data_IF_821299728926
#
_entry.id   IF_821299728926
#
_cell.length_a   1.000
_cell.length_b   1.000
_cell.length_c   1.000
_cell.angle_alpha   90.00
_cell.angle_beta   90.00
_cell.angle_gamma   90.00
#
_symmetry.space_group_name_H-M   'P 1'
#
loop_
_entity.id
_entity.type
_entity.pdbx_description
1 polymer ?
#
# COMPACT_ATOMS: atom_id res chain seq x y z
N UNK A 1 11.80 13.61 -7.77
CA UNK A 1 10.82 12.99 -6.68
C UNK A 1 9.91 11.88 -7.30
N UNK A 2 9.13 13.01 -8.04
CA UNK A 2 7.36 13.46 -8.70
C UNK A 2 7.14 12.01 -9.44
N UNK A 3 8.38 11.24 -9.86
CA UNK A 3 7.49 9.81 -10.47
C UNK A 3 8.15 8.59 -10.05
N UNK A 4 8.65 8.75 -9.13
CA UNK A 4 8.91 8.10 -7.85
C UNK A 4 7.84 7.83 -7.10
N UNK A 5 7.12 8.79 -6.32
CA UNK A 5 5.95 8.92 -6.00
C UNK A 5 5.21 8.42 -7.26
N UNK A 6 4.70 8.63 -7.70
CA UNK A 6 3.49 8.07 -8.99
C UNK A 6 3.95 6.65 -9.08
N UNK A 7 5.10 6.11 -9.16
CA UNK A 7 5.27 4.49 -9.20
C UNK A 7 4.83 3.85 -8.16
N UNK A 8 5.30 4.50 -6.87
CA UNK A 8 4.72 4.30 -5.91
C UNK A 8 3.23 4.18 -5.69
N UNK A 9 2.52 5.21 -5.89
CA UNK A 9 0.96 5.14 -5.99
C UNK A 9 0.62 4.61 -6.65
N UNK A 10 1.17 4.06 -7.84
CA UNK A 10 0.45 2.94 -8.40
C UNK A 10 0.55 1.52 -8.07
N UNK A 11 2.05 0.85 -7.10
CA UNK A 11 2.14 0.16 -6.29
C UNK A 11 1.35 -0.08 -5.67
N UNK A 12 0.63 0.77 -4.76
CA UNK A 12 -0.67 0.88 -3.84
C UNK A 12 -1.86 0.04 -4.05
N UNK A 13 -1.77 0.66 -5.75
CA UNK A 13 -2.98 0.51 -6.50
C UNK A 13 -2.92 -1.42 -6.63
N UNK A 14 -2.06 -1.76 -7.25
CA UNK A 14 -1.67 -2.69 -7.39
C UNK A 14 -1.60 -3.64 -5.99
N UNK A 15 -1.30 -3.62 -5.05
CA UNK A 15 -1.46 -4.27 -3.77
C UNK A 15 -3.16 -4.11 -3.50
N UNK A 16 -4.07 -3.02 -3.96
CA UNK A 16 -5.45 -3.41 -3.80
C UNK A 16 -5.72 -4.25 -4.24
N UNK A 17 -5.85 -4.28 -5.41
CA UNK A 17 -6.31 -5.61 -6.26
C UNK A 17 -5.72 -6.65 -5.87
N UNK A 18 -4.67 -7.04 -5.55
CA UNK A 18 -4.03 -8.52 -4.59
C UNK A 18 -4.59 -8.73 -3.43
N UNK A 19 -5.12 -7.67 -2.49
CA UNK A 19 -5.47 -7.85 -1.09
C UNK A 19 -7.23 -8.57 -1.42
N UNK A 20 -8.01 -7.69 -2.21
CA UNK A 20 -9.08 -8.27 -2.68
C UNK A 20 -8.98 -9.55 -3.87
N UNK A 21 -8.29 -9.85 -4.35
CA UNK A 21 -8.01 -10.86 -4.79
C UNK A 21 -7.70 -12.06 -4.23
N UNK A 22 -6.81 -11.97 -3.45
CA UNK A 22 -6.86 -12.89 -1.93
C UNK A 22 -7.67 -13.19 -1.02
N UNK A 23 -8.60 -12.28 -0.87
CA UNK A 23 -9.91 -12.72 0.25
C UNK A 23 -10.52 -12.98 -0.42
N UNK A 24 -10.75 -12.84 -1.53
CA UNK A 24 -11.74 -13.32 -2.58
C UNK A 24 -11.54 -15.06 -2.88
N UNK A 25 -10.17 -14.98 -3.04
CA UNK A 25 -9.84 -16.73 -3.08
C UNK A 25 -9.92 -17.35 -1.79
N UNK A 26 -10.03 -16.47 -1.17
CA UNK A 26 -10.52 -17.19 0.65
C UNK A 26 -11.47 -17.45 1.21
N UNK A 27 -12.45 -16.41 0.36
CA UNK A 27 -13.76 -16.43 1.12
C UNK A 27 -13.64 -16.14 2.41
N UNK A 28 -12.83 -14.96 2.64
CA UNK A 28 -12.25 -14.43 4.10
C UNK A 28 -12.46 -12.63 3.96
N UNK A 29 -13.00 -11.66 4.21
CA UNK A 29 -12.81 -10.44 4.32
C UNK A 29 -12.80 -9.83 5.66
N UNK A 30 -13.07 -10.36 6.78
CA UNK A 30 -13.08 -9.88 7.71
C UNK A 30 -11.59 -9.85 8.52
N UNK A 31 -10.80 -8.74 8.78
CA UNK A 31 -9.16 -8.89 9.20
C UNK A 31 -8.89 -9.59 10.00
N UNK A 32 -10.16 -9.41 11.12
CA UNK A 32 -9.95 -9.62 12.82
C UNK A 32 -10.55 -11.28 12.82
N UNK A 33 -10.86 -11.72 11.79
CA UNK A 33 -11.08 -13.51 11.49
C UNK A 33 -10.00 -14.00 11.67
N UNK A 34 -9.61 -15.42 12.44
CA UNK A 34 -8.39 -16.29 12.65
C UNK A 34 -7.97 -16.78 11.57
N UNK A 35 -8.99 -16.71 10.53
CA UNK A 35 -8.70 -17.52 9.12
C UNK A 35 -8.08 -16.26 8.71
N UNK A 36 -8.29 -15.30 8.63
CA UNK A 36 -7.83 -14.49 7.29
C UNK A 36 -6.81 -14.58 6.74
N UNK A 37 -6.37 -14.27 5.14
CA UNK A 37 -4.89 -14.94 5.10
C UNK A 37 -4.30 -13.93 5.19
N UNK A 38 -3.04 -14.91 5.03
CA UNK A 38 -1.74 -14.86 5.71
C UNK A 38 -0.63 -13.91 4.33
N UNK A 39 -1.30 -13.72 3.37
CA UNK A 39 -0.90 -12.84 2.52
C UNK A 39 -1.46 -11.55 2.32
N UNK A 40 -2.89 -11.70 2.34
CA UNK A 40 -3.93 -10.38 2.25
C UNK A 40 -3.13 -9.60 4.04
N UNK A 41 -2.44 -10.12 4.75
CA UNK A 41 -2.22 -9.24 5.91
C UNK A 41 -1.00 -8.92 5.58
N UNK A 42 -0.21 -9.33 5.12
CA UNK A 42 1.18 -9.11 4.16
C UNK A 42 1.07 -7.93 3.77
N UNK A 43 0.17 -7.98 2.25
CA UNK A 43 0.03 -7.14 1.40
C UNK A 43 -0.78 -5.98 2.04
N UNK A 44 -1.45 -5.97 3.12
CA UNK A 44 -1.98 -4.42 3.57
C UNK A 44 -1.21 -4.06 4.49
N UNK A 45 -0.01 -4.83 5.46
CA UNK A 45 1.53 -4.26 5.83
C UNK A 45 2.24 -3.57 4.89
N UNK A 46 2.49 -4.00 3.92
CA UNK A 46 3.44 -3.12 2.67
C UNK A 46 2.47 -2.32 1.99
N UNK A 47 1.54 -2.17 1.45
CA UNK A 47 0.47 -1.09 0.88
C UNK A 47 0.73 0.03 2.03
N UNK A 48 0.65 -0.29 3.58
CA UNK A 48 1.16 0.71 4.69
C UNK A 48 2.29 1.68 4.28
N UNK A 49 3.20 0.64 4.54
CA UNK A 49 4.81 1.13 4.50
C UNK A 49 5.09 1.64 3.12
N UNK A 50 4.04 1.64 2.15
CA UNK A 50 4.62 2.35 0.81
C UNK A 50 3.53 3.62 0.86
N UNK A 51 2.51 4.20 1.53
CA UNK A 51 1.82 5.39 2.03
C UNK A 51 2.67 5.68 3.19
N UNK A 52 3.73 5.23 4.10
CA UNK A 52 4.15 6.07 4.96
C UNK A 52 5.55 6.82 4.26
N UNK A 53 6.15 6.17 3.23
CA UNK A 53 6.96 6.68 2.06
C UNK A 53 6.81 7.70 1.49
N UNK A 54 6.03 7.06 0.09
CA UNK A 54 4.93 8.31 -0.38
C UNK A 54 4.90 10.07 0.35
N UNK A 55 4.43 9.57 1.77
CA UNK A 55 4.15 10.86 2.56
C UNK A 55 5.74 11.95 2.76
N UNK A 56 6.63 10.78 3.18
CA UNK A 56 7.95 11.29 3.37
C UNK A 56 8.48 11.85 1.97
N UNK A 57 8.45 11.28 0.87
CA UNK A 57 8.70 11.61 -0.67
C UNK A 57 8.43 13.26 -0.63
N UNK A 58 7.36 12.97 -0.76
CA UNK A 58 6.50 14.14 -0.76
C UNK A 58 6.71 15.27 0.36
N UNK A 59 6.74 15.33 1.66
CA UNK A 59 7.68 16.39 2.28
C UNK A 59 8.70 16.79 1.93
N UNK A 60 10.01 15.83 1.61
CA UNK A 60 10.82 16.01 1.30
C UNK A 60 11.04 17.32 -0.48
N UNK A 61 10.01 16.88 -1.64
CA UNK A 61 9.69 17.73 -2.44
C UNK A 61 9.02 18.64 -2.36
N UNK A 62 8.63 18.77 -1.45
CA UNK A 62 7.91 20.37 -1.22
C UNK A 62 9.21 21.16 -0.44
N UNK A 63 10.10 20.74 0.81
CA UNK A 63 11.00 21.21 0.96
C UNK A 63 12.14 21.49 0.02
N UNK A 64 12.07 20.81 -1.08
CA UNK A 64 13.45 21.46 -2.08
C UNK A 64 12.24 22.18 -2.83
N UNK A 65 11.06 22.53 -3.20
CA UNK A 65 10.63 23.65 -4.25
C UNK A 65 10.43 24.78 -3.17
N UNK A 66 10.40 24.98 -2.42
CA UNK A 66 10.35 26.07 -1.35
C UNK A 66 11.80 26.92 -1.34
N UNK A 67 13.12 26.12 -1.16
CA UNK A 67 14.35 26.32 -1.10
C UNK A 67 14.44 27.23 -2.53
#
# INVERSE_FOLDING_TARGET
MAKLIESLARSVELLSIEIEHEEARAGVYDLSAVTYPVLARSLRSRKENIRITIASLEAQLHATEAA
#
